data_IF_270861180308
#
_entry.id   IF_270861180308
#
_cell.length_a   1.000
_cell.length_b   1.000
_cell.length_c   1.000
_cell.angle_alpha   90.00
_cell.angle_beta   90.00
_cell.angle_gamma   90.00
#
_symmetry.space_group_name_H-M   'P 1'
#
loop_
_entity.id
_entity.type
_entity.pdbx_description
1 polymer ?
#
# COMPACT_ATOMS: atom_id res chain seq x y z
N UNK A 1 12.75 4.63 28.81
CA UNK A 1 12.95 5.23 27.29
C UNK A 1 12.43 4.62 26.28
N UNK A 2 10.97 5.41 26.14
CA UNK A 2 10.33 4.64 25.26
C UNK A 2 8.97 4.95 24.42
N UNK A 3 8.65 6.51 24.56
CA UNK A 3 7.75 6.70 24.70
C UNK A 3 7.88 8.01 23.31
N UNK A 4 8.66 8.84 23.45
CA UNK A 4 8.83 9.85 22.51
C UNK A 4 9.06 9.31 21.25
N UNK A 5 10.58 8.58 21.14
CA UNK A 5 11.00 7.78 20.29
C UNK A 5 10.04 6.87 18.99
N UNK A 6 8.97 6.07 19.82
CA UNK A 6 7.92 5.41 19.32
C UNK A 6 7.35 6.17 18.05
N UNK A 7 6.37 7.38 19.06
CA UNK A 7 5.55 8.54 18.14
C UNK A 7 6.62 9.43 17.20
N UNK A 8 7.66 9.78 17.44
CA UNK A 8 8.27 10.35 15.93
C UNK A 8 8.63 9.62 14.97
N UNK A 9 8.23 8.12 15.07
CA UNK A 9 8.33 7.24 14.16
C UNK A 9 7.42 6.75 14.03
N UNK A 10 6.16 6.45 14.45
CA UNK A 10 4.75 7.14 13.82
C UNK A 10 4.19 8.19 13.26
N UNK A 11 4.60 9.26 13.76
CA UNK A 11 4.64 10.92 13.10
C UNK A 11 5.21 11.14 11.54
N UNK A 12 6.82 10.12 11.68
CA UNK A 12 7.10 10.43 10.08
C UNK A 12 6.66 9.38 9.08
N UNK A 13 5.90 8.15 9.59
CA UNK A 13 5.32 6.97 9.21
C UNK A 13 4.19 7.58 8.20
N UNK A 14 3.46 8.63 9.27
CA UNK A 14 2.29 9.08 8.71
C UNK A 14 2.77 10.07 7.80
N UNK A 15 3.79 10.88 7.64
CA UNK A 15 4.14 12.44 6.65
C UNK A 15 4.49 11.39 6.13
N UNK A 16 5.24 10.07 5.94
CA UNK A 16 5.24 9.56 4.66
C UNK A 16 4.90 9.03 3.39
N UNK A 17 2.90 8.39 4.23
CA UNK A 17 2.28 7.69 3.30
C UNK A 17 1.37 9.10 3.25
N UNK A 18 1.26 10.26 3.76
CA UNK A 18 0.96 11.95 3.39
C UNK A 18 1.57 12.06 2.17
N UNK A 19 3.17 11.98 1.93
CA UNK A 19 3.94 12.34 0.77
C UNK A 19 3.55 11.35 -0.63
N UNK A 20 3.43 10.12 -0.23
CA UNK A 20 3.10 9.14 -1.12
C UNK A 20 2.01 9.42 -1.80
N UNK A 21 1.09 9.71 -0.41
CA UNK A 21 -1.32 10.27 -1.45
C UNK A 21 -0.65 10.99 -1.84
N UNK A 22 0.07 12.07 -1.45
CA UNK A 22 0.16 13.87 -2.42
C UNK A 22 0.53 13.34 -4.00
N UNK A 23 2.29 12.86 -3.73
CA UNK A 23 2.86 12.36 -4.40
C UNK A 23 1.76 11.62 -5.70
N UNK A 24 0.74 10.70 -5.66
CA UNK A 24 0.11 10.18 -6.38
C UNK A 24 -1.36 11.30 -7.01
N UNK A 25 -1.68 11.75 -6.07
CA UNK A 25 -2.60 12.57 -6.45
C UNK A 25 -1.86 14.00 -7.65
N UNK A 26 -0.59 14.31 -7.43
CA UNK A 26 -0.15 15.15 -8.18
C UNK A 26 0.07 15.25 -9.41
N UNK A 27 0.61 13.26 -9.33
CA UNK A 27 0.90 12.94 -10.79
C UNK A 27 -0.35 12.65 -11.73
N UNK A 28 -1.15 12.12 -10.98
CA UNK A 28 -2.16 11.90 -11.72
C UNK A 28 -2.74 12.93 -12.24
N UNK A 29 -2.80 14.72 -11.57
CA UNK A 29 -3.16 15.46 -12.04
C UNK A 29 -2.88 15.91 -13.29
N UNK A 30 -1.19 16.07 -12.89
CA UNK A 30 -0.47 16.43 -13.79
C UNK A 30 -0.48 15.73 -15.13
N UNK A 31 -0.29 14.65 -15.13
CA UNK A 31 -0.44 13.78 -16.39
C UNK A 31 -1.95 13.77 -17.12
N UNK A 32 -3.16 13.98 -16.37
CA UNK A 32 -4.29 14.24 -16.87
C UNK A 32 -4.67 15.35 -17.84
N UNK A 33 -4.08 16.84 -17.02
CA UNK A 33 -4.53 18.04 -17.77
C UNK A 33 -3.53 17.76 -19.57
N UNK A 34 -2.30 16.88 -19.67
CA UNK A 34 -1.55 16.89 -20.21
C UNK A 34 -2.15 15.58 -21.81
N UNK A 35 -3.03 14.80 -20.35
CA UNK A 35 -2.93 13.53 -21.80
C UNK A 35 -4.59 12.82 -21.65
N UNK A 36 -4.69 11.47 -21.58
CA UNK A 36 -6.07 10.62 -22.12
C UNK A 36 -6.42 10.26 -20.03
N UNK A 37 -7.27 10.67 -19.61
CA UNK A 37 -8.08 10.82 -18.74
C UNK A 37 -7.98 8.98 -18.24
N UNK A 38 -8.10 8.40 -19.54
CA UNK A 38 -8.93 6.86 -18.84
C UNK A 38 -7.46 5.91 -19.02
N UNK A 39 -6.02 6.61 -19.32
CA UNK A 39 -4.58 6.09 -19.63
C UNK A 39 -4.27 6.44 -17.86
N UNK A 40 -4.46 7.85 -17.56
CA UNK A 40 -4.31 8.04 -16.04
C UNK A 40 -4.60 6.75 -15.14
N UNK A 41 -6.27 6.30 -15.15
CA UNK A 41 -6.59 5.94 -14.39
C UNK A 41 -5.88 4.24 -14.37
N UNK A 42 -5.58 3.58 -15.60
CA UNK A 42 -5.28 2.58 -15.85
C UNK A 42 -4.01 2.50 -15.29
N UNK A 43 -2.78 3.10 -15.86
CA UNK A 43 -1.30 3.18 -15.39
C UNK A 43 -1.44 3.60 -13.71
N UNK A 44 -2.25 4.63 -13.02
CA UNK A 44 -2.38 4.50 -11.92
C UNK A 44 -3.25 3.53 -10.75
N UNK A 45 -4.08 2.51 -11.84
CA UNK A 45 -4.00 1.40 -11.27
C UNK A 45 -3.36 0.21 -10.81
N UNK A 46 -2.79 0.13 -12.08
CA UNK A 46 -1.66 -0.84 -11.88
C UNK A 46 -0.26 -0.14 -11.00
N UNK A 47 -0.16 0.54 -10.59
CA UNK A 47 0.76 1.56 -9.69
C UNK A 47 0.10 0.94 -8.26
N UNK A 48 -1.19 1.28 -8.29
CA UNK A 48 -1.56 0.88 -6.73
C UNK A 48 -1.45 -0.55 -6.45
N UNK A 49 -2.19 -1.33 -7.66
CA UNK A 49 -1.86 -3.00 -7.16
C UNK A 49 -0.42 -3.11 -6.73
N UNK A 50 0.44 -2.93 -7.74
CA UNK A 50 1.98 -3.26 -7.65
C UNK A 50 2.39 -3.35 -5.92
N UNK A 51 2.00 -2.03 -5.52
CA UNK A 51 2.23 -1.49 -4.28
C UNK A 51 1.68 -2.52 -3.49
N UNK A 52 0.02 -2.54 -3.42
CA UNK A 52 -0.53 -3.32 -2.35
C UNK A 52 -0.64 -5.02 -2.49
N UNK A 53 -0.24 -5.71 -3.57
CA UNK A 53 0.34 -6.70 -3.98
C UNK A 53 2.14 -6.71 -2.76
N UNK A 54 3.06 -5.80 -3.33
CA UNK A 54 4.02 -6.28 -2.30
C UNK A 54 3.57 -5.96 -0.80
N UNK A 55 2.67 -4.92 -0.48
CA UNK A 55 2.59 -4.97 0.92
C UNK A 55 2.29 -6.17 1.55
N UNK A 56 1.40 -6.93 0.91
CA UNK A 56 0.12 -8.03 1.43
C UNK A 56 1.37 -9.09 1.11
N UNK A 57 2.60 -9.22 0.03
CA UNK A 57 3.17 -10.11 0.29
C UNK A 57 4.29 -10.02 1.29
N UNK A 58 4.82 -8.79 1.59
CA UNK A 58 5.99 -8.44 2.40
C UNK A 58 5.19 -8.79 4.14
N UNK A 59 3.41 -8.79 4.11
CA UNK A 59 2.67 -8.86 5.72
C UNK A 59 3.10 -9.57 6.53
N UNK A 60 4.91 -10.73 6.32
CA UNK A 60 4.73 -11.27 7.01
C UNK A 60 5.10 -12.80 6.44
N UNK A 61 6.70 -13.21 6.72
CA UNK A 61 6.96 -14.70 7.15
C UNK A 61 7.25 -14.75 8.36
N UNK A 62 6.67 -15.64 9.57
CA UNK A 62 7.29 -15.58 10.62
C UNK A 62 8.60 -16.06 10.59
N UNK A 63 9.86 -16.03 11.39
CA UNK A 63 10.37 -17.11 11.76
C UNK A 63 10.01 -17.92 11.97
N UNK A 64 10.94 -19.47 11.87
CA UNK A 64 10.19 -20.66 12.52
C UNK A 64 11.54 -20.67 13.45
N UNK A 65 10.91 -21.58 14.59
CA UNK A 65 12.02 -21.72 14.80
C UNK A 65 12.08 -23.38 15.02
N UNK A 66 13.10 -23.80 14.21
CA UNK A 66 13.83 -25.04 13.71
C UNK A 66 13.94 -26.05 15.45
N UNK A 67 12.62 -26.39 15.66
CA UNK A 67 13.03 -27.95 16.82
C UNK A 67 12.31 -28.90 15.66
N UNK A 68 11.90 -29.10 15.11
CA UNK A 68 11.29 -30.35 14.24
C UNK A 68 11.12 -29.90 13.11
N UNK A 69 11.37 -30.77 11.42
CA UNK A 69 10.48 -29.96 10.69
C UNK A 69 9.33 -31.09 10.47
N UNK A 70 8.15 -30.26 10.60
CA UNK A 70 6.58 -31.44 10.36
C UNK A 70 6.93 -31.80 8.98
N UNK A 71 6.33 -33.24 9.30
CA UNK A 71 6.28 -33.66 8.02
C UNK A 71 5.18 -33.38 6.98
N UNK A 72 4.38 -32.49 7.20
CA UNK A 72 3.22 -31.82 6.40
C UNK A 72 3.62 -30.14 6.61
N UNK A 73 4.70 -29.76 5.33
CA UNK A 73 4.90 -28.47 5.57
C UNK A 73 4.43 -27.33 6.06
N UNK A 74 4.87 -26.73 7.35
CA UNK A 74 4.00 -25.90 8.21
C UNK A 74 5.21 -25.25 9.59
N UNK A 75 4.70 -24.52 10.12
CA UNK A 75 5.84 -24.30 10.92
C UNK A 75 4.92 -24.50 12.79
N UNK A 76 5.52 -25.34 13.50
CA UNK A 76 5.05 -25.60 15.09
C UNK A 76 5.11 -24.56 15.96
N UNK A 77 6.36 -23.68 16.24
CA UNK A 77 6.14 -22.73 16.88
C UNK A 77 6.79 -21.47 16.08
N UNK A 78 6.37 -20.57 16.39
CA UNK A 78 7.05 -19.10 15.35
C UNK A 78 7.47 -18.08 16.70
N UNK A 79 9.19 -17.99 16.11
CA UNK A 79 10.10 -17.36 17.31
C UNK A 79 9.05 -15.96 17.74
N UNK A 80 8.32 -15.32 17.37
CA UNK A 80 7.87 -13.83 17.78
C UNK A 80 6.42 -14.04 17.92
N UNK A 81 5.59 -15.14 18.36
CA UNK A 81 4.19 -14.58 18.60
C UNK A 81 3.50 -14.66 17.19
N UNK A 82 4.02 -14.84 16.11
CA UNK A 82 3.64 -14.31 14.95
C UNK A 82 2.92 -15.26 14.18
N UNK A 83 1.68 -15.18 14.10
CA UNK A 83 0.74 -15.68 13.49
C UNK A 83 0.95 -16.01 11.95
N UNK A 84 1.29 -16.68 10.72
CA UNK A 84 1.08 -17.04 9.65
C UNK A 84 -0.32 -16.07 9.20
N UNK A 85 0.02 -14.71 8.00
CA UNK A 85 -1.40 -14.04 7.90
C UNK A 85 -2.01 -14.96 6.80
N UNK A 86 -3.73 -15.09 7.18
CA UNK A 86 -4.11 -16.07 6.71
C UNK A 86 -4.72 -15.55 4.88
N UNK A 87 -4.93 -16.17 4.01
CA UNK A 87 -5.37 -15.27 2.77
C UNK A 87 -6.54 -13.95 2.98
N UNK A 88 -7.33 -14.22 4.06
CA UNK A 88 -8.29 -13.68 4.21
C UNK A 88 -7.93 -12.04 4.90
N UNK A 89 -6.61 -12.21 5.77
CA UNK A 89 -5.55 -10.81 5.93
C UNK A 89 -4.79 -10.48 5.16
N UNK A 90 -4.50 -11.33 3.96
CA UNK A 90 -3.30 -10.83 2.98
C UNK A 90 -4.34 -9.87 2.21
N UNK A 91 -5.75 -10.35 1.61
CA UNK A 91 -6.54 -9.64 0.67
C UNK A 91 -7.24 -8.83 1.52
N UNK A 92 -7.54 -8.92 2.74
CA UNK A 92 -8.14 -7.79 3.56
C UNK A 92 -6.81 -6.00 3.37
N UNK A 93 -5.83 -6.84 3.56
CA UNK A 93 -3.85 -5.73 3.49
C UNK A 93 -4.02 -5.03 1.81
N UNK A 94 -4.42 -6.04 1.42
CA UNK A 94 -4.22 -5.67 -0.13
C UNK A 94 -5.55 -4.44 -0.52
N UNK A 95 -6.62 -5.10 -0.06
CA UNK A 95 -7.86 -4.22 -0.54
C UNK A 95 -7.90 -2.43 0.23
N UNK A 96 -7.23 -2.48 1.46
CA UNK A 96 -6.64 -1.26 2.22
C UNK A 96 -5.74 -0.77 1.54
N UNK A 97 -4.67 -1.21 1.28
CA UNK A 97 -3.36 -0.44 0.62
C UNK A 97 -4.51 -0.02 -1.15
N UNK A 98 -4.76 -0.51 -1.58
CA UNK A 98 -5.73 -0.43 -3.05
C UNK A 98 -6.84 0.90 -2.76
N UNK A 99 -7.25 0.54 -1.82
CA UNK A 99 -8.20 1.56 -1.67
C UNK A 99 -7.40 3.10 -0.71
N UNK A 100 -6.60 3.09 -0.31
CA UNK A 100 -5.66 4.06 0.25
C UNK A 100 -4.93 4.88 -0.90
N UNK A 101 -4.18 3.90 -1.74
CA UNK A 101 -3.54 4.82 -3.10
C UNK A 101 -4.48 4.93 -4.04
N UNK A 102 -5.97 4.58 -4.22
CA UNK A 102 -5.99 5.00 -5.44
C UNK A 102 -7.20 5.85 -5.24
N UNK A 103 -8.17 6.20 -3.84
CA UNK A 103 -8.77 7.07 -3.69
C UNK A 103 -7.94 8.70 -4.55
N UNK A 104 -6.70 8.88 -4.00
CA UNK A 104 -6.08 9.89 -4.62
C UNK A 104 -5.68 10.19 -6.01
N UNK A 105 -5.44 8.79 -6.54
CA UNK A 105 -5.02 9.07 -7.83
C UNK A 105 -6.52 9.25 -8.76
N UNK A 106 -7.43 8.57 -8.34
CA UNK A 106 -9.23 9.27 -9.07
C UNK A 106 -9.12 10.79 -8.85
N UNK A 107 -9.12 10.72 -7.32
CA UNK A 107 -9.37 12.56 -7.45
C UNK A 107 -8.76 13.19 -8.02
N UNK A 108 -7.39 12.67 -8.01
CA UNK A 108 -5.93 13.52 -9.07
C UNK A 108 -6.68 13.81 -10.57
N UNK A 109 -6.78 12.22 -11.37
CA UNK A 109 -7.83 12.51 -12.63
C UNK A 109 -8.95 13.12 -12.84
N UNK A 110 -9.84 13.10 -11.66
CA UNK A 110 -10.80 14.38 -11.54
C UNK A 110 -10.73 15.30 -11.46
N UNK A 111 -9.83 16.37 -11.03
CA UNK A 111 -9.59 17.79 -10.96
C UNK A 111 -8.55 18.51 -12.20
N UNK A 112 -7.67 17.35 -12.50
CA UNK A 112 -7.02 17.20 -14.00
C UNK A 112 -7.87 17.55 -14.82
N UNK A 113 -8.82 16.73 -15.09
CA UNK A 113 -9.62 16.78 -16.27
C UNK A 113 -10.93 17.84 -16.43
N UNK A 114 -11.12 18.11 -15.07
CA UNK A 114 -12.04 19.59 -15.20
C UNK A 114 -10.93 20.46 -15.25
N UNK A 115 -9.70 20.48 -15.31
CA UNK A 115 -9.07 21.75 -15.18
C UNK A 115 -8.79 21.96 -16.85
N UNK A 116 -8.09 20.45 -17.81
CA UNK A 116 -8.23 20.95 -19.11
C UNK A 116 -9.47 21.25 -19.69
N UNK A 117 -10.62 20.86 -19.13
CA UNK A 117 -12.14 20.98 -20.09
C UNK A 117 -12.53 22.76 -19.51
N UNK A 118 -11.47 23.58 -18.71
CA UNK A 118 -11.35 24.88 -18.51
C UNK A 118 -11.13 25.73 -19.75
N UNK A 119 -9.94 25.49 -20.36
CA UNK A 119 -8.76 25.92 -21.54
C UNK A 119 -9.54 25.56 -22.60
#
# INVERSE_FOLDING_TARGET
MGTVSDEIFKALGYLLIAGVVSFAWKTARDNTRGGSWKEVLWKGFLWCAGIALFTSFTLGSPSCEERTDPVFGGCEYYADDGYEPTTDQRVANFAYFMTLLYIPVVLGVYYGNKEKTVI
#
